data_IF_222160977019
#
_entry.id   IF_222160977019
#
_cell.length_a   1.000
_cell.length_b   1.000
_cell.length_c   1.000
_cell.angle_alpha   90.00
_cell.angle_beta   90.00
_cell.angle_gamma   90.00
#
_symmetry.space_group_name_H-M   'P 1'
#
loop_
_entity.id
_entity.type
_entity.pdbx_description
1 polymer ?
#
# COMPACT_ATOMS: atom_id res chain seq x y z
N UNK A 1 26.57 1.24 9.82
CA UNK A 1 25.74 2.31 9.14
C UNK A 1 24.77 2.84 10.53
N UNK A 2 25.42 4.26 10.35
CA UNK A 2 24.67 5.08 11.33
C UNK A 2 22.76 5.67 11.04
N UNK A 3 21.72 5.85 12.12
CA UNK A 3 20.70 6.46 11.86
C UNK A 3 20.45 7.20 10.66
N UNK A 4 21.88 8.22 10.48
CA UNK A 4 21.74 9.49 9.86
C UNK A 4 21.79 8.95 8.14
N UNK A 5 22.65 7.95 8.01
CA UNK A 5 23.10 7.66 6.82
C UNK A 5 21.74 6.73 6.33
N UNK A 6 20.98 5.82 7.52
CA UNK A 6 20.04 5.08 7.01
C UNK A 6 18.72 6.13 6.65
N UNK A 7 18.63 7.03 6.83
CA UNK A 7 17.69 8.34 6.82
C UNK A 7 18.22 8.71 5.88
N UNK A 8 19.02 9.19 5.30
CA UNK A 8 20.02 9.75 4.05
C UNK A 8 19.10 8.58 2.84
N UNK A 9 19.65 7.63 3.18
CA UNK A 9 19.44 6.38 2.36
C UNK A 9 17.46 6.17 1.94
N UNK A 10 17.15 6.30 2.97
CA UNK A 10 15.54 6.57 3.15
C UNK A 10 14.96 7.64 1.52
N UNK A 11 15.56 8.67 2.32
CA UNK A 11 15.39 10.03 1.24
C UNK A 11 15.45 9.72 -0.23
N UNK A 12 16.59 9.13 -0.34
CA UNK A 12 17.26 9.11 -1.32
C UNK A 12 16.06 8.27 -2.57
N UNK A 13 15.67 7.09 -1.86
CA UNK A 13 14.55 6.09 -2.34
C UNK A 13 13.72 7.10 -2.27
N UNK A 14 12.76 7.61 -1.72
CA UNK A 14 11.84 8.53 -1.82
C UNK A 14 11.75 9.73 -3.25
N UNK A 15 12.72 10.11 -2.84
CA UNK A 15 13.06 11.40 -4.50
C UNK A 15 13.45 10.29 -5.56
N UNK A 16 13.53 8.74 -6.12
CA UNK A 16 13.65 7.89 -7.48
C UNK A 16 12.19 7.98 -7.01
N UNK A 17 11.22 7.98 -6.65
CA UNK A 17 9.68 8.30 -6.87
C UNK A 17 9.28 6.48 -6.35
N UNK A 18 8.10 6.76 -5.62
CA UNK A 18 7.93 5.40 -5.50
C UNK A 18 6.33 4.52 -5.96
N UNK A 19 6.92 4.31 -7.67
CA UNK A 19 5.86 3.44 -8.28
C UNK A 19 6.59 1.74 -7.32
N UNK A 20 5.57 1.45 -7.07
CA UNK A 20 4.82 -0.19 -6.76
C UNK A 20 4.87 -0.62 -8.65
N UNK A 21 6.05 -1.86 -8.25
CA UNK A 21 6.03 -2.54 -9.51
C UNK A 21 4.40 -2.88 -10.33
N UNK A 22 4.12 -2.31 -10.83
CA UNK A 22 2.77 -2.77 -12.08
C UNK A 22 2.82 -4.02 -12.44
N UNK A 23 1.95 -4.74 -12.10
CA UNK A 23 1.48 -6.71 -12.87
C UNK A 23 2.13 -6.57 -14.08
N UNK A 24 2.98 -7.13 -14.66
CA UNK A 24 3.28 -7.43 -15.93
C UNK A 24 2.18 -7.41 -16.82
N UNK A 25 2.01 -6.72 -18.19
CA UNK A 25 0.47 -7.32 -18.77
C UNK A 25 0.37 -8.70 -19.23
N UNK A 26 -0.89 -9.02 -19.25
CA UNK A 26 -1.40 -10.24 -19.53
C UNK A 26 -1.85 -10.99 -17.98
N UNK A 27 -1.01 -10.44 -17.00
CA UNK A 27 -1.31 -11.03 -15.97
C UNK A 27 -2.73 -11.95 -15.65
N UNK A 28 -2.38 -12.96 -14.75
CA UNK A 28 -4.01 -13.77 -14.56
C UNK A 28 -4.86 -13.08 -13.63
N UNK A 29 -5.78 -13.68 -13.17
CA UNK A 29 -6.83 -12.54 -12.34
C UNK A 29 -6.07 -13.30 -10.83
N UNK A 30 -6.00 -12.42 -9.52
CA UNK A 30 -5.97 -12.86 -8.27
C UNK A 30 -7.38 -14.21 -7.95
N UNK A 31 -6.62 -14.88 -6.79
CA UNK A 31 -7.89 -15.72 -6.40
C UNK A 31 -8.41 -15.40 -5.57
N UNK A 32 -7.31 -14.69 -4.37
CA UNK A 32 -8.19 -14.00 -3.26
C UNK A 32 -7.10 -12.15 -3.08
N UNK A 33 -8.06 -12.07 -2.10
CA UNK A 33 -7.41 -10.52 -1.55
C UNK A 33 -7.90 -10.11 -0.33
N UNK A 34 -6.73 -10.45 1.09
CA UNK A 34 -7.73 -9.99 2.05
C UNK A 34 -6.55 -8.30 1.98
N UNK A 35 -7.38 -7.12 2.95
CA UNK A 35 -7.41 -6.12 3.57
C UNK A 35 -7.14 -5.85 4.34
N UNK A 36 -6.21 -4.76 5.19
CA UNK A 36 -6.24 -5.02 6.49
C UNK A 36 -5.88 -2.69 6.76
N UNK A 37 -6.24 -2.43 8.16
CA UNK A 37 -5.94 -1.16 8.27
C UNK A 37 -4.96 -1.20 10.08
N UNK A 38 -3.80 -0.59 9.63
CA UNK A 38 -3.21 -0.80 11.14
C UNK A 38 -3.15 0.67 11.21
N UNK A 39 -2.94 1.04 12.47
CA UNK A 39 -3.42 2.42 13.33
C UNK A 39 -1.71 2.78 14.03
N UNK A 40 -1.25 4.02 12.53
CA UNK A 40 0.09 4.71 13.11
C UNK A 40 -0.20 6.07 14.05
N UNK A 41 0.80 6.41 14.55
CA UNK A 41 1.16 7.71 15.26
C UNK A 41 1.98 8.66 14.48
N UNK A 42 1.50 9.51 13.64
CA UNK A 42 2.78 10.24 12.54
C UNK A 42 2.38 11.57 13.30
N UNK A 43 3.73 12.18 13.36
CA UNK A 43 3.95 13.75 13.33
C UNK A 43 4.18 14.64 12.27
N UNK A 44 2.88 15.27 12.21
CA UNK A 44 2.30 16.22 11.45
C UNK A 44 2.33 17.75 12.12
N UNK A 45 2.71 18.87 10.83
CA UNK A 45 2.63 20.52 11.32
C UNK A 45 3.29 20.13 13.31
N UNK A 46 4.06 19.71 13.63
CA UNK A 46 4.59 19.33 14.96
C UNK A 46 3.77 18.46 15.91
N UNK A 47 2.08 18.75 15.58
CA UNK A 47 1.57 17.56 16.22
C UNK A 47 1.30 15.89 16.14
N UNK A 48 1.28 15.49 17.23
CA UNK A 48 1.11 13.26 16.79
C UNK A 48 -0.44 13.83 16.39
N UNK A 49 -0.55 12.94 15.42
CA UNK A 49 -1.63 12.94 14.39
C UNK A 49 -2.18 11.37 14.14
N UNK A 50 -3.35 10.52 14.91
CA UNK A 50 -3.90 9.45 14.06
C UNK A 50 -3.98 9.21 12.66
N UNK A 51 -3.06 8.45 12.26
CA UNK A 51 -3.02 7.65 10.78
C UNK A 51 -3.66 6.13 10.42
N UNK A 52 -4.26 5.49 9.27
CA UNK A 52 -4.16 4.16 9.41
C UNK A 52 -3.47 3.92 7.81
N UNK A 53 -2.62 3.17 8.52
CA UNK A 53 -1.84 1.91 7.33
C UNK A 53 -2.97 1.15 6.54
N UNK A 54 -3.29 1.16 5.32
CA UNK A 54 -3.55 0.65 4.47
C UNK A 54 -2.90 -0.80 3.79
N UNK A 55 -2.85 -1.78 3.67
CA UNK A 55 -2.46 -2.65 3.08
C UNK A 55 -2.89 -4.12 3.25
N UNK A 56 -3.16 -4.39 1.45
CA UNK A 56 -3.58 -5.49 0.85
C UNK A 56 -2.41 -6.64 0.41
N UNK A 57 -3.05 -7.92 1.03
CA UNK A 57 -2.10 -9.07 0.43
C UNK A 57 -3.40 -9.77 -0.20
N UNK A 58 -2.44 -10.23 -1.63
CA UNK A 58 -3.44 -10.91 -2.55
C UNK A 58 -2.67 -12.22 -3.02
N UNK A 59 -3.54 -13.25 -3.30
CA UNK A 59 -2.50 -14.51 -4.03
C UNK A 59 -2.40 -14.32 -5.62
N UNK A 60 -1.69 -14.86 -6.15
CA UNK A 60 -1.80 -14.74 -7.76
C UNK A 60 -2.36 -16.08 -7.94
N UNK A 61 -2.64 -16.06 -9.56
CA UNK A 61 -3.49 -17.29 -10.07
C UNK A 61 -2.52 -18.48 -9.87
N UNK A 62 -0.86 -18.54 -10.06
CA UNK A 62 0.11 -19.26 -9.46
C UNK A 62 0.01 -19.77 -7.45
N UNK A 63 -0.67 -19.47 -7.06
CA UNK A 63 -1.07 -19.49 -5.29
C UNK A 63 0.27 -18.82 -4.60
N UNK A 64 0.86 -17.71 -5.48
CA UNK A 64 2.02 -16.91 -4.30
C UNK A 64 1.38 -15.69 -3.80
N UNK A 65 2.13 -15.09 -2.72
CA UNK A 65 1.55 -14.43 -1.96
C UNK A 65 1.78 -12.63 -2.43
N UNK A 66 0.94 -11.82 -2.65
CA UNK A 66 1.64 -10.64 -3.16
C UNK A 66 1.22 -9.75 -2.21
N UNK A 67 1.89 -8.15 -2.64
CA UNK A 67 1.87 -7.12 -1.88
C UNK A 67 1.17 -5.98 -3.22
N UNK A 68 -0.31 -6.05 -3.72
CA UNK A 68 -0.27 -5.24 -4.33
C UNK A 68 -0.04 -3.26 -4.25
N UNK A 69 -0.28 -3.13 -3.17
CA UNK A 69 0.11 -1.85 -2.29
C UNK A 69 -0.39 -1.42 -1.41
N UNK A 70 0.91 -0.65 -0.36
CA UNK A 70 -0.16 -0.09 0.84
C UNK A 70 -0.25 1.59 0.62
N UNK A 71 -1.37 2.05 1.13
CA UNK A 71 -1.76 3.16 1.18
C UNK A 71 -1.86 3.76 2.41
N UNK A 72 -1.92 5.20 2.85
CA UNK A 72 -1.97 6.01 4.60
C UNK A 72 -3.18 6.56 3.62
N UNK A 73 -4.33 6.59 5.22
CA UNK A 73 -5.15 7.32 5.43
C UNK A 73 -5.32 8.16 7.00
N UNK A 74 -5.54 9.24 6.75
CA UNK A 74 -5.41 10.48 7.88
C UNK A 74 -6.62 10.60 8.54
N UNK A 75 -8.01 10.07 7.77
CA UNK A 75 -9.38 10.35 8.65
C UNK A 75 -9.82 8.25 8.66
N UNK A 76 -10.63 8.82 10.39
CA UNK A 76 -10.91 7.68 10.90
C UNK A 76 -12.37 7.47 10.30
N UNK A 77 -12.89 8.49 9.25
CA UNK A 77 -14.39 8.04 8.41
C UNK A 77 -14.67 7.47 7.44
N UNK A 78 -13.46 6.05 7.53
CA UNK A 78 -13.46 5.66 6.54
C UNK A 78 -14.03 5.52 5.00
N UNK A 79 -13.23 7.34 4.75
CA UNK A 79 -13.17 7.53 3.04
C UNK A 79 -12.35 7.19 2.19
N UNK A 80 -11.51 6.93 3.03
CA UNK A 80 -9.41 6.04 2.79
C UNK A 80 -10.17 4.72 1.68
N UNK A 81 -10.98 4.29 2.12
CA UNK A 81 -11.19 2.81 2.10
C UNK A 81 -11.78 2.78 0.45
N UNK A 82 -12.57 3.33 -0.31
CA UNK A 82 -12.50 3.32 -1.39
C UNK A 82 -11.66 3.92 -2.77
N UNK A 83 -11.10 4.57 -1.81
CA UNK A 83 -9.80 5.33 -2.99
C UNK A 83 -8.52 4.08 -2.79
N UNK A 84 -8.36 3.82 -1.47
CA UNK A 84 -7.24 2.19 -1.44
C UNK A 84 -7.78 1.52 -2.34
N UNK A 85 -9.14 0.80 -2.70
CA UNK A 85 -9.67 -0.32 -3.12
C UNK A 85 -9.53 0.12 -4.57
N UNK A 86 -10.41 1.39 -5.31
CA UNK A 86 -9.73 1.76 -6.63
C UNK A 86 -8.74 1.78 -6.58
N UNK A 87 -7.78 2.29 -5.76
CA UNK A 87 -5.66 2.53 -6.30
C UNK A 87 -5.60 0.61 -6.61
N UNK A 88 -5.61 -0.05 -5.59
CA UNK A 88 -5.87 -1.79 -6.34
C UNK A 88 -5.97 -2.05 -7.53
N UNK A 89 -6.80 -1.96 -8.14
CA UNK A 89 -7.51 -1.83 -9.15
C UNK A 89 -6.71 -1.39 -10.38
N UNK A 90 -6.16 -0.28 -10.24
CA UNK A 90 -5.68 1.20 -11.15
C UNK A 90 -4.31 0.11 -11.39
N UNK A 91 -3.89 -0.40 -10.33
CA UNK A 91 -2.62 -1.49 -9.81
C UNK A 91 -2.68 -3.08 -10.41
N UNK A 92 -3.90 -3.27 -11.30
CA UNK A 92 -4.02 -4.13 -12.09
C UNK A 92 -4.90 -5.51 -11.47
N UNK A 93 -5.25 -5.12 -9.56
CA UNK A 93 -5.93 -5.80 -8.91
C UNK A 93 -7.49 -6.53 -9.54
N UNK A 94 -7.54 -7.78 -10.26
CA UNK A 94 -8.71 -8.38 -11.03
C UNK A 94 -9.00 -9.45 -10.60
N UNK A 95 -10.39 -9.57 -10.65
CA UNK A 95 -10.49 -11.29 -11.14
C UNK A 95 -11.05 -11.67 -9.09
N UNK A 96 -10.94 -10.69 -8.17
CA UNK A 96 -11.63 -10.95 -7.02
C UNK A 96 -13.19 -11.13 -7.10
N UNK A 97 -13.76 -12.56 -6.35
CA UNK A 97 -15.01 -12.29 -6.41
C UNK A 97 -15.55 -12.25 -4.79
N UNK A 98 -16.88 -11.73 -4.66
CA UNK A 98 -17.57 -11.73 -3.36
C UNK A 98 -17.70 -13.04 -3.02
#
# INVERSE_FOLDING_TARGET
MSKSQVSAVAKQLDRAGHGLPQPPPGRRPYTFVRVDARPRKVREGGRKTGVHALVAVSVNADGHREIPGPDMVSSEDGAGWPVFLRSLVARGLSGVRR
#
